data_IF_282056418121
#
_entry.id   IF_282056418121
#
_cell.length_a   1.000
_cell.length_b   1.000
_cell.length_c   1.000
_cell.angle_alpha   90.00
_cell.angle_beta   90.00
_cell.angle_gamma   90.00
#
_symmetry.space_group_name_H-M   'P 1'
#
loop_
_entity.id
_entity.type
_entity.pdbx_description
1 polymer ?
#
# COMPACT_ATOMS: atom_id res chain seq x y z
N UNK A 1 15.83 -1.85 19.09
CA UNK A 1 16.05 -1.40 17.96
C UNK A 1 15.80 0.20 17.84
N UNK A 2 16.26 0.79 17.18
CA UNK A 2 15.82 1.74 16.42
C UNK A 2 14.81 2.00 15.47
N UNK A 3 13.66 2.04 15.74
CA UNK A 3 12.70 1.28 14.77
C UNK A 3 12.13 2.60 13.85
N UNK A 4 12.57 4.22 13.89
CA UNK A 4 12.33 5.06 13.17
C UNK A 4 12.95 4.99 11.70
N UNK A 5 11.94 5.21 10.83
CA UNK A 5 12.93 4.82 9.24
C UNK A 5 11.67 6.40 8.94
N UNK A 6 12.16 7.04 8.05
CA UNK A 6 11.51 8.06 7.85
C UNK A 6 11.39 7.30 6.02
N UNK A 7 9.92 6.98 5.56
CA UNK A 7 9.93 6.62 3.94
C UNK A 7 8.54 7.44 3.54
N UNK A 8 8.76 8.17 2.04
CA UNK A 8 7.60 8.85 1.54
C UNK A 8 7.01 7.56 1.27
N UNK A 9 5.49 8.17 1.11
CA UNK A 9 4.03 7.42 0.78
C UNK A 9 4.34 6.34 0.13
N UNK A 10 4.89 7.25 -1.02
CA UNK A 10 5.88 5.69 -2.41
C UNK A 10 6.00 5.11 -1.61
N UNK A 11 7.35 4.90 -1.09
CA UNK A 11 8.28 4.25 -0.51
C UNK A 11 7.74 2.94 0.07
N UNK A 12 6.66 3.57 0.98
CA UNK A 12 6.08 2.90 2.23
C UNK A 12 4.49 1.79 1.31
N UNK A 13 4.02 2.26 0.45
CA UNK A 13 3.19 1.68 -0.51
C UNK A 13 4.23 0.47 -1.34
N UNK A 14 5.03 0.80 -1.90
CA UNK A 14 6.46 -0.20 -2.44
C UNK A 14 6.49 -1.34 -1.38
N UNK A 15 6.96 -1.05 -0.02
CA UNK A 15 7.71 -2.12 0.90
C UNK A 15 6.19 -3.08 1.39
N UNK A 16 4.65 -2.13 0.77
CA UNK A 16 3.65 -2.85 1.50
C UNK A 16 3.11 -4.13 -0.06
N UNK A 17 3.72 -3.61 -1.05
CA UNK A 17 3.66 -4.48 -2.11
C UNK A 17 4.75 -6.19 -2.11
N UNK A 18 5.61 -5.52 -1.85
CA UNK A 18 7.19 -6.50 -1.24
C UNK A 18 6.53 -7.15 -0.51
N UNK A 19 6.06 -7.04 1.02
CA UNK A 19 5.56 -7.72 1.74
C UNK A 19 4.48 -8.75 1.26
N UNK A 20 3.37 -8.05 0.27
CA UNK A 20 2.55 -9.35 0.24
C UNK A 20 3.02 -10.18 -0.76
N UNK A 21 3.70 -9.81 -1.96
CA UNK A 21 4.53 -10.62 -2.67
C UNK A 21 5.17 -11.72 -2.17
N UNK A 22 5.75 -11.36 -0.63
CA UNK A 22 6.72 -12.21 -0.14
C UNK A 22 5.43 -13.53 0.24
N UNK A 23 4.63 -13.23 0.74
CA UNK A 23 3.52 -13.72 1.63
C UNK A 23 2.98 -14.37 0.58
N UNK A 24 2.33 -13.97 -0.85
CA UNK A 24 2.12 -14.42 -1.81
C UNK A 24 2.97 -15.93 -2.40
N UNK A 25 4.09 -15.42 -2.56
CA UNK A 25 5.38 -16.96 -2.51
C UNK A 25 5.19 -17.98 -1.68
N UNK A 26 5.02 -17.52 -0.39
CA UNK A 26 5.26 -18.55 0.72
C UNK A 26 3.39 -19.25 0.80
N UNK A 27 2.28 -18.86 0.57
CA UNK A 27 1.18 -19.60 1.00
C UNK A 27 0.73 -20.00 -0.15
N UNK A 28 0.96 -19.03 -1.57
CA UNK A 28 -0.10 -19.28 -2.96
C UNK A 28 -1.54 -19.16 -3.12
N UNK A 29 -1.82 -17.95 -2.02
CA UNK A 29 -3.00 -17.87 -1.99
C UNK A 29 -3.49 -16.76 -2.92
N UNK A 30 -4.90 -17.45 -3.81
CA UNK A 30 -5.24 -16.54 -4.68
C UNK A 30 -5.46 -15.56 -4.05
N UNK A 31 -6.62 -14.92 -3.05
CA UNK A 31 -6.40 -13.81 -2.64
C UNK A 31 -5.83 -13.18 -2.89
N UNK A 32 -4.34 -13.33 -2.05
CA UNK A 32 -3.29 -12.51 -2.15
C UNK A 32 -2.91 -11.69 -3.78
N UNK A 33 -2.84 -12.99 -4.68
CA UNK A 33 -2.94 -12.85 -6.01
C UNK A 33 -3.75 -11.63 -6.52
N UNK A 34 -4.98 -11.89 -6.42
CA UNK A 34 -6.01 -10.41 -6.59
C UNK A 34 -5.49 -9.48 -5.99
N UNK A 35 -5.32 -9.35 -4.83
CA UNK A 35 -5.17 -8.06 -4.14
C UNK A 35 -3.70 -7.38 -4.66
N UNK A 36 -2.66 -8.12 -5.28
CA UNK A 36 -1.56 -7.86 -6.03
C UNK A 36 -1.99 -7.43 -7.13
N UNK A 37 -2.46 -8.12 -7.89
CA UNK A 37 -3.27 -7.90 -9.26
C UNK A 37 -3.65 -6.06 -9.14
N UNK A 38 -4.60 -5.87 -8.39
CA UNK A 38 -5.40 -4.32 -8.18
C UNK A 38 -4.62 -3.64 -7.40
N UNK A 39 -3.17 -3.99 -7.01
CA UNK A 39 -2.02 -2.81 -6.29
C UNK A 39 -0.99 -2.64 -6.84
N UNK A 40 -0.67 -3.72 -8.51
CA UNK A 40 0.49 -3.30 -9.58
C UNK A 40 0.55 -2.18 -9.33
N UNK A 41 1.83 -1.67 -9.73
CA UNK A 41 2.13 -0.52 -10.50
C UNK A 41 2.32 -0.34 -12.00
N UNK A 42 2.03 0.31 -12.87
CA UNK A 42 1.85 -0.04 -13.77
C UNK A 42 3.25 0.90 -14.63
N UNK A 43 4.48 0.95 -15.69
CA UNK A 43 5.57 1.39 -16.06
C UNK A 43 5.61 2.61 -15.77
N UNK A 44 4.45 3.83 -15.63
CA UNK A 44 4.52 5.12 -14.85
C UNK A 44 4.41 5.28 -13.71
N UNK A 45 4.49 4.12 -13.07
CA UNK A 45 4.93 4.11 -11.37
C UNK A 45 3.54 4.74 -10.89
N UNK A 46 2.38 4.87 -10.93
CA UNK A 46 1.37 4.64 -10.67
C UNK A 46 0.30 3.68 -10.63
N UNK A 47 -0.27 2.77 -9.56
CA UNK A 47 -1.15 1.72 -9.61
C UNK A 47 -1.73 1.48 -10.31
N UNK A 48 -2.33 0.16 -11.12
CA UNK A 48 -2.85 -0.04 -12.11
C UNK A 48 -4.23 0.99 -11.55
N UNK A 49 -4.68 0.72 -10.30
CA UNK A 49 -5.92 1.91 -9.78
C UNK A 49 -6.24 2.51 -9.28
N UNK A 50 -6.13 3.82 -9.74
CA UNK A 50 -6.14 4.91 -9.08
C UNK A 50 -6.58 5.20 -7.56
N UNK A 51 -7.84 4.65 -7.32
CA UNK A 51 -8.34 4.29 -6.40
C UNK A 51 -7.75 3.40 -5.14
N UNK A 52 -7.07 2.65 -5.95
CA UNK A 52 -6.15 1.75 -4.55
C UNK A 52 -5.54 2.90 -4.34
N UNK A 53 -4.79 3.93 -4.80
CA UNK A 53 -3.40 4.86 -4.18
C UNK A 53 -4.08 6.18 -2.90
N UNK A 54 -5.66 6.35 -3.58
CA UNK A 54 -6.44 6.84 -2.40
C UNK A 54 -6.51 6.48 -1.78
N UNK A 55 -6.82 5.76 -1.32
CA UNK A 55 -7.16 4.51 -0.15
C UNK A 55 -5.38 4.25 0.67
N UNK A 56 -4.96 4.38 -0.06
CA UNK A 56 -3.53 4.29 0.81
C UNK A 56 -3.10 5.19 1.25
N UNK A 57 -3.48 6.40 0.75
CA UNK A 57 -3.02 7.73 1.17
C UNK A 57 -3.99 8.23 2.73
N UNK A 58 -5.31 7.82 2.66
CA UNK A 58 -6.52 7.87 3.73
C UNK A 58 -5.75 7.02 4.95
N UNK A 59 -4.89 5.57 4.63
CA UNK A 59 -4.41 4.67 5.92
C UNK A 59 -3.59 5.69 6.34
N UNK A 60 -2.03 5.98 5.56
CA UNK A 60 -1.28 7.00 6.11
C UNK A 60 -1.93 8.45 6.32
N UNK A 61 -2.58 8.79 6.35
CA UNK A 61 -3.01 9.83 6.76
C UNK A 61 -3.78 9.56 8.66
N UNK A 62 -4.36 8.59 8.59
CA UNK A 62 -5.09 7.75 9.78
C UNK A 62 -3.58 7.63 10.60
N UNK A 63 -2.72 6.83 9.86
CA UNK A 63 -1.46 6.35 10.90
C UNK A 63 -0.80 7.66 11.22
N UNK A 64 -0.75 8.33 10.29
CA UNK A 64 0.02 9.50 10.72
C UNK A 64 -0.86 10.77 11.91
N UNK A 65 -2.16 10.43 12.29
CA UNK A 65 -2.84 11.23 13.11
C UNK A 65 -2.81 12.96 12.60
N UNK A 66 -3.21 12.13 10.97
CA UNK A 66 -4.06 13.79 10.47
C UNK A 66 -5.52 12.97 10.20
N UNK A 67 -6.21 13.61 11.54
CA UNK A 67 -7.39 13.58 10.86
C UNK A 67 -8.28 13.76 9.63
N UNK A 68 -8.19 13.21 8.95
CA UNK A 68 -9.10 13.61 7.71
C UNK A 68 -10.28 13.89 8.35
N UNK A 69 -10.81 14.94 8.23
CA UNK A 69 -12.27 15.29 8.32
C UNK A 69 -13.01 14.89 6.94
N UNK A 70 -13.57 13.62 7.17
CA UNK A 70 -14.64 13.24 6.51
C UNK A 70 -16.15 13.73 6.91
N UNK A 71 -17.22 14.41 6.11
CA UNK A 71 -18.19 14.68 6.36
C UNK A 71 -19.08 13.61 6.27
N UNK A 72 -20.16 13.41 7.57
CA UNK A 72 -20.58 12.47 7.74
C UNK A 72 -22.37 12.73 6.80
#
# INVERSE_FOLDING_TARGET
MNDQVILSKKDAYRAMILFLEQEFRATKSEDIAALLSSLQFLPDGIPADPAAWEDWEDCVGRVLGSAGTGPG
#
